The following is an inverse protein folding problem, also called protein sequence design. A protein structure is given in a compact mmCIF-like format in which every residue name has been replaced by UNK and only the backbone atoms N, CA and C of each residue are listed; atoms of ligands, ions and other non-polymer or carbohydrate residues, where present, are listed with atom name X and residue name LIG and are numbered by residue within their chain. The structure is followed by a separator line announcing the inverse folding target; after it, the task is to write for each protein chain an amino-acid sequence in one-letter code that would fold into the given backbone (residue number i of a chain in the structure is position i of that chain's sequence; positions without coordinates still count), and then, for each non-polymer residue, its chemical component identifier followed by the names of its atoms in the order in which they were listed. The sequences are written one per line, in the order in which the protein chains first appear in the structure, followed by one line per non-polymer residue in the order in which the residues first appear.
data_IF_888963343815
#
_entry.id   IF_888963343815
#
_cell.length_a   1.000
_cell.length_b   1.000
_cell.length_c   1.000
_cell.angle_alpha   90.00
_cell.angle_beta   90.00
_cell.angle_gamma   90.00
#
_symmetry.space_group_name_H-M   'P 1'
#
loop_
_entity.id
_entity.type
_entity.pdbx_description
1 polymer ?
#
# COMPACT_ATOMS: atom_id res chain seq x y z
N UNK A 1 -10.62 -28.02 14.75
CA UNK A 1 -11.82 -27.39 13.72
C UNK A 1 -12.70 -27.71 13.54
N UNK A 2 -13.77 -27.21 13.93
CA UNK A 2 -15.32 -27.13 14.05
C UNK A 2 -15.57 -26.16 14.33
N UNK A 3 -15.75 -24.75 14.00
CA UNK A 3 -16.74 -23.26 14.00
C UNK A 3 -17.94 -22.51 13.66
N UNK A 4 -18.20 -23.52 12.68
CA UNK A 4 -19.63 -23.22 12.13
C UNK A 4 -20.52 -24.84 11.70
N UNK A 5 -21.83 -24.85 12.52
CA UNK A 5 -22.29 -26.02 12.30
C UNK A 5 -23.07 -25.79 10.64
N UNK A 6 -22.81 -25.06 9.78
CA UNK A 6 -23.58 -24.90 8.96
C UNK A 6 -23.28 -26.28 7.77
N UNK A 7 -23.86 -26.91 6.77
CA UNK A 7 -23.53 -27.66 5.98
C UNK A 7 -22.72 -26.78 4.82
N UNK A 8 -21.41 -27.43 4.49
CA UNK A 8 -20.78 -27.33 2.96
C UNK A 8 -21.92 -26.68 1.97
N UNK A 9 -22.54 -27.89 1.99
CA UNK A 9 -23.29 -27.25 0.39
C UNK A 9 -24.42 -26.06 0.72
N UNK A 10 -24.39 -25.43 1.82
CA UNK A 10 -25.08 -24.28 2.18
C UNK A 10 -24.14 -22.77 2.15
N UNK A 11 -23.12 -23.33 1.98
CA UNK A 11 -21.42 -21.62 1.48
C UNK A 11 -21.75 -22.13 -0.03
N UNK A 12 -22.06 -20.42 -0.39
CA UNK A 12 -22.01 -19.89 -1.81
C UNK A 12 -20.27 -19.06 -1.93
N UNK A 13 -19.95 -19.07 -2.80
CA UNK A 13 -19.33 -17.88 -2.69
C UNK A 13 -19.91 -16.84 -3.87
N UNK A 14 -19.72 -15.71 -3.09
CA UNK A 14 -20.40 -14.26 -4.23
C UNK A 14 -19.06 -13.67 -4.26
N UNK A 15 -18.43 -13.58 -5.32
CA UNK A 15 -17.64 -12.48 -5.12
C UNK A 15 -18.04 -10.78 -5.33
N UNK A 16 -17.10 -10.21 -4.55
CA UNK A 16 -17.44 -8.61 -5.02
C UNK A 16 -16.95 -8.44 -6.13
N UNK A 17 -17.67 -8.44 -6.95
CA UNK A 17 -18.45 -7.63 -8.78
C UNK A 17 -17.42 -6.51 -8.47
N UNK A 18 -16.48 -6.31 -9.02
CA UNK A 18 -16.46 -4.35 -9.52
C UNK A 18 -16.60 -4.96 -11.33
N UNK A 19 -17.16 -3.83 -11.06
CA UNK A 19 -17.60 -3.37 -13.11
C UNK A 19 -16.42 -1.90 -13.71
N UNK A 20 -15.23 -2.16 -12.86
CA UNK A 20 -14.26 -1.09 -12.86
C UNK A 20 -13.47 -1.80 -14.55
N UNK A 21 -13.52 -1.20 -15.21
CA UNK A 21 -12.89 -1.34 -16.04
C UNK A 21 -11.27 -0.39 -15.97
N UNK A 22 -10.33 -0.70 -16.37
CA UNK A 22 -9.27 0.61 -16.00
C UNK A 22 -8.84 1.35 -17.24
N UNK A 23 -8.91 2.53 -17.22
CA UNK A 23 -8.55 3.20 -17.72
C UNK A 23 -6.73 3.29 -18.19
N UNK A 24 -6.61 3.13 -19.53
CA UNK A 24 -5.16 2.30 -19.98
C UNK A 24 -4.26 3.74 -20.06
N UNK A 25 -4.50 4.80 -19.79
CA UNK A 25 -4.11 6.23 -19.36
C UNK A 25 -3.00 6.57 -18.51
N UNK A 26 -1.61 5.73 -18.69
CA UNK A 26 -0.62 6.16 -17.44
C UNK A 26 -0.27 6.92 -16.93
N UNK A 27 -0.60 7.40 -16.04
CA UNK A 27 -0.06 8.66 -14.97
C UNK A 27 1.27 8.49 -15.65
N UNK A 28 1.60 9.88 -16.15
CA UNK A 28 2.88 10.59 -17.15
C UNK A 28 3.61 10.93 -16.16
N UNK A 29 3.24 11.03 -14.84
CA UNK A 29 4.26 11.64 -14.14
C UNK A 29 5.36 10.05 -13.12
N UNK A 30 4.46 9.24 -13.30
CA UNK A 30 5.14 7.68 -13.00
C UNK A 30 5.89 7.09 -13.86
N UNK A 31 5.21 7.58 -15.30
CA UNK A 31 6.30 6.88 -16.29
C UNK A 31 7.82 6.81 -16.39
N UNK A 32 8.55 7.27 -15.80
CA UNK A 32 9.77 7.73 -15.38
C UNK A 32 10.70 7.15 -14.41
N UNK A 33 9.84 6.19 -13.72
CA UNK A 33 11.02 5.28 -13.24
C UNK A 33 9.83 4.19 -12.58
N UNK A 34 11.00 3.48 -11.32
CA UNK A 34 10.57 2.06 -11.08
C UNK A 34 9.55 2.68 -9.69
N UNK A 35 8.25 2.31 -9.43
CA UNK A 35 7.45 2.54 -8.82
C UNK A 35 6.62 1.42 -8.17
N UNK A 36 6.46 1.27 -6.56
CA UNK A 36 5.94 0.31 -5.53
C UNK A 36 4.78 0.73 -5.09
N UNK A 37 3.49 0.16 -5.12
CA UNK A 37 2.69 1.38 -5.08
C UNK A 37 1.46 0.09 -3.64
N UNK A 38 1.50 0.81 -2.27
CA UNK A 38 0.91 0.75 -1.27
C UNK A 38 -0.34 0.79 -1.51
N UNK A 39 -1.54 0.71 -1.23
CA UNK A 39 -2.89 0.85 -0.83
C UNK A 39 -3.70 0.09 0.21
N UNK A 40 -4.07 0.71 0.97
CA UNK A 40 -4.85 0.14 1.99
C UNK A 40 -4.59 1.43 3.27
N UNK A 41 -5.62 1.13 4.40
CA UNK A 41 -5.93 1.91 5.36
C UNK A 41 -4.54 1.58 6.14
N UNK A 42 -3.97 2.69 6.12
CA UNK A 42 -3.31 3.13 7.05
C UNK A 42 -2.69 3.04 9.02
N UNK A 43 -2.99 1.17 9.33
CA UNK A 43 -3.37 1.30 10.87
C UNK A 43 -2.01 0.09 11.43
N UNK A 44 -2.07 -0.93 12.23
CA UNK A 44 -0.96 -1.53 12.75
C UNK A 44 -0.89 -2.81 12.29
N UNK A 45 -1.74 -3.60 11.58
CA UNK A 45 -2.20 -4.86 11.32
C UNK A 45 -1.80 -4.81 9.95
N UNK A 46 -1.44 -3.72 9.21
CA UNK A 46 -0.89 -3.39 7.46
C UNK A 46 0.06 -3.38 7.19
N UNK A 47 1.52 -3.30 8.35
CA UNK A 47 3.07 -3.97 8.10
C UNK A 47 3.59 -3.11 7.69
N UNK A 48 2.95 -1.91 7.62
CA UNK A 48 3.27 -0.43 7.00
C UNK A 48 5.44 -0.21 6.89
N UNK A 49 5.92 -0.78 8.71
CA UNK A 49 6.67 -0.77 8.84
C UNK A 49 7.51 -1.72 8.35
N UNK A 50 7.15 -2.60 8.30
CA UNK A 50 7.90 -3.70 7.17
C UNK A 50 8.08 -3.12 5.86
N UNK A 51 6.97 -2.78 5.18
CA UNK A 51 7.19 -1.79 3.90
C UNK A 51 8.77 -0.94 3.93
N UNK A 52 8.63 -0.01 4.94
CA UNK A 52 9.65 0.94 5.14
C UNK A 52 10.93 0.64 5.32
N UNK A 53 11.08 -0.84 6.19
CA UNK A 53 12.38 -1.33 6.26
C UNK A 53 12.76 -1.98 4.94
N UNK A 54 11.97 -2.61 3.85
CA UNK A 54 12.17 -2.62 2.83
C UNK A 54 12.69 -1.62 1.75
N UNK A 55 11.91 -0.71 1.72
CA UNK A 55 12.41 0.74 1.20
C UNK A 55 13.67 0.66 1.01
N UNK A 56 13.96 0.81 2.54
CA UNK A 56 15.76 1.34 3.08
C UNK A 56 16.63 0.72 2.29
N UNK A 57 16.20 -0.63 2.38
CA UNK A 57 17.05 -2.14 1.43
C UNK A 57 17.43 -1.74 -0.18
N UNK A 58 15.66 -1.48 -0.81
CA UNK A 58 15.69 -1.65 -1.96
C UNK A 58 16.18 -0.25 -2.11
N UNK A 59 16.18 1.10 -2.21
CA UNK A 59 16.70 2.43 -2.10
C UNK A 59 18.07 2.38 -2.35
N UNK A 60 18.88 1.50 -0.98
CA UNK A 60 20.20 1.37 -1.06
C UNK A 60 20.88 0.74 -2.42
N UNK A 61 20.18 0.08 -3.21
CA UNK A 61 20.38 -0.81 -4.20
C UNK A 61 20.07 0.20 -5.24
N UNK A 62 18.91 0.82 -5.93
CA UNK A 62 18.63 1.52 -6.64
C UNK A 62 17.53 2.66 -5.79
N UNK A 63 18.55 3.96 -6.09
CA UNK A 63 18.12 5.22 -5.63
C UNK A 63 16.77 5.87 -6.45
N UNK A 64 16.45 5.27 -7.79
CA UNK A 64 15.45 5.65 -8.52
C UNK A 64 13.73 5.01 -8.17
N UNK A 65 14.14 3.66 -7.46
CA UNK A 65 12.76 3.75 -6.76
C UNK A 65 11.81 4.72 -6.19
N UNK A 66 10.58 4.70 -5.87
CA UNK A 66 9.74 5.54 -5.45
C UNK A 66 8.70 4.43 -4.84
N UNK A 67 8.51 4.50 -3.69
CA UNK A 67 7.17 4.23 -2.87
C UNK A 67 6.06 5.00 -2.94
N UNK A 68 4.82 4.36 -3.48
CA UNK A 68 3.87 4.96 -2.86
C UNK A 68 2.67 4.44 -2.27
N UNK A 69 2.57 5.41 -0.94
CA UNK A 69 1.83 4.88 -0.57
C UNK A 69 0.40 5.86 0.18
N UNK A 70 -1.08 5.05 -0.52
CA UNK A 70 -2.35 5.49 -0.59
C UNK A 70 -3.11 4.92 0.22
N UNK A 71 -4.21 5.92 1.05
CA UNK A 71 -5.06 5.84 1.94
C UNK A 71 -4.89 6.50 2.64
N UNK A 72 -5.77 6.66 3.75
CA UNK A 72 -5.81 7.13 5.15
C UNK A 72 -5.78 6.02 6.47
N UNK A 73 -5.70 6.74 7.72
CA UNK A 73 -5.49 6.18 9.20
C UNK A 73 -4.53 7.08 10.04
N UNK A 74 -5.18 6.16 11.42
CA UNK A 74 -4.43 6.82 12.85
C UNK A 74 -2.99 6.65 12.57
N UNK A 75 -2.28 5.99 11.54
CA UNK A 75 -0.96 5.74 11.57
C UNK A 75 -0.06 6.76 10.98
N UNK A 76 -0.22 7.62 10.40
CA UNK A 76 0.10 8.76 9.47
C UNK A 76 1.03 9.30 9.95
N UNK A 77 0.99 9.63 11.28
CA UNK A 77 1.88 10.57 11.84
C UNK A 77 3.21 9.36 12.11
N UNK A 78 3.14 8.77 12.68
CA UNK A 78 4.30 7.41 13.36
C UNK A 78 4.88 7.00 11.59
N UNK A 79 4.42 6.67 10.48
CA UNK A 79 4.80 6.36 9.21
C UNK A 79 5.17 7.87 8.76
N UNK A 80 5.20 9.05 8.73
CA UNK A 80 5.72 10.01 8.62
C UNK A 80 6.91 9.93 9.51
N UNK A 81 7.06 10.24 10.41
CA UNK A 81 8.05 9.80 11.81
C UNK A 81 9.22 8.80 10.88
N UNK A 82 8.84 7.68 11.19
CA UNK A 82 9.38 6.44 10.43
C UNK A 82 10.33 6.96 9.41
N UNK A 83 9.42 7.47 8.02
CA UNK A 83 9.83 8.00 7.00
C UNK A 83 11.16 8.88 7.13
N UNK A 84 11.29 9.89 7.83
CA UNK A 84 11.64 10.62 8.06
C UNK A 84 13.17 10.52 8.60
N UNK A 85 12.86 9.32 9.80
CA UNK A 85 14.13 8.26 10.90
C UNK A 85 15.01 8.15 9.86
N UNK A 86 14.48 6.96 8.60
CA UNK A 86 14.97 6.74 7.98
C UNK A 86 15.67 7.37 6.47
N UNK A 87 15.45 8.74 6.49
CA UNK A 87 16.15 9.72 5.46
C UNK A 87 14.80 9.10 3.83
N UNK A 88 13.71 8.69 4.12
CA UNK A 88 13.80 8.43 3.07
C UNK A 88 12.32 9.18 2.44
N UNK A 89 12.26 10.51 2.39
CA UNK A 89 11.58 11.78 2.40
C UNK A 89 11.38 11.90 0.59
N UNK A 90 12.53 11.83 0.25
CA UNK A 90 13.11 11.69 -1.48
C UNK A 90 12.59 10.43 -1.76
N UNK A 91 11.81 9.63 -1.47
CA UNK A 91 12.00 7.97 -2.20
C UNK A 91 10.42 7.51 -2.38
N UNK A 92 10.09 8.09 -0.22
CA UNK A 92 8.27 7.53 -0.26
C UNK A 92 7.30 8.62 -0.41
N UNK A 93 6.76 8.79 -1.13
CA UNK A 93 5.27 9.77 -1.16
C UNK A 93 3.72 9.18 -0.71
N UNK A 94 3.48 9.63 0.54
CA UNK A 94 2.14 9.79 1.23
C UNK A 94 1.36 10.40 0.21
N UNK A 95 0.61 9.66 -0.84
CA UNK A 95 -0.22 10.22 -1.37
C UNK A 95 -1.63 10.98 -0.84
N UNK A 96 -1.98 10.63 0.50
CA UNK A 96 -3.06 10.49 0.81
C UNK A 96 -4.41 10.01 -0.18
N UNK A 97 -5.42 10.48 0.86
CA UNK A 97 -6.90 11.03 -0.42
C UNK A 97 -6.83 12.83 0.58
N UNK A 98 -6.44 13.60 -0.81
CA UNK A 98 -6.84 14.73 -0.38
C UNK A 98 -8.11 14.96 0.26
N UNK A 99 -8.08 15.30 1.24
CA UNK A 99 -9.69 16.62 1.48
C UNK A 99 -10.47 17.14 -0.15
#
# INVERSE_FOLDING_TARGET
MKHCQVSAQKIIVVNNDITFIPDTKGYKELDKGKNILFVGRIFPQKGLEFLLDTAQKVIGIDPQVKFLIGGDGIMIPQVVQSIAERELEKNVLLTGMGQ
#
